data_IF_461691497522
#
_entry.id   IF_461691497522
#
_cell.length_a   1.000
_cell.length_b   1.000
_cell.length_c   1.000
_cell.angle_alpha   90.00
_cell.angle_beta   90.00
_cell.angle_gamma   90.00
#
_symmetry.space_group_name_H-M   'P 1'
#
loop_
_entity.id
_entity.type
_entity.pdbx_description
1 polymer ?
#
# COMPACT_ATOMS: atom_id res chain seq x y z
N UNK A 1 -15.10 2.87 -25.22
CA UNK A 1 -14.96 2.74 -23.94
C UNK A 1 -13.80 3.06 -23.11
N UNK A 2 -14.00 4.02 -22.24
CA UNK A 2 -13.40 4.70 -21.25
C UNK A 2 -12.11 3.64 -20.46
N UNK A 3 -11.21 3.66 -21.00
CA UNK A 3 -10.20 3.40 -19.80
C UNK A 3 -10.42 4.23 -18.13
N UNK A 4 -10.51 3.79 -17.33
CA UNK A 4 -10.38 4.60 -16.25
C UNK A 4 -9.13 4.17 -15.23
N UNK A 5 -8.10 5.08 -15.05
CA UNK A 5 -7.34 5.20 -15.13
C UNK A 5 -6.70 5.70 -13.37
N UNK A 6 -6.18 4.57 -12.43
CA UNK A 6 -5.87 5.44 -11.39
C UNK A 6 -4.86 5.32 -10.87
N UNK A 7 -4.53 6.64 -10.01
CA UNK A 7 -3.08 7.39 -9.41
C UNK A 7 -2.62 5.75 -8.69
N UNK A 8 -1.42 5.63 -8.44
CA UNK A 8 -0.67 5.07 -7.46
C UNK A 8 -0.82 5.43 -5.90
N UNK A 9 -0.74 4.06 -5.09
CA UNK A 9 -0.51 4.59 -3.73
C UNK A 9 -2.21 5.23 -3.31
N UNK A 10 -2.84 3.94 -2.97
CA UNK A 10 -4.52 4.02 -2.62
C UNK A 10 -4.25 4.20 -1.11
N UNK A 11 -3.40 3.42 -0.56
CA UNK A 11 -3.35 2.85 0.60
C UNK A 11 -2.93 4.33 1.87
N UNK A 12 -2.11 5.40 0.87
CA UNK A 12 -1.92 6.70 1.43
C UNK A 12 -3.57 7.36 1.95
N UNK A 13 -3.96 7.59 0.66
CA UNK A 13 -5.32 8.30 0.28
C UNK A 13 -5.99 7.52 1.30
N UNK A 14 -6.22 6.40 1.86
CA UNK A 14 -6.84 5.85 2.28
C UNK A 14 -6.92 5.87 3.53
N UNK A 15 -5.66 6.00 4.01
CA UNK A 15 -5.41 5.94 5.88
C UNK A 15 -5.71 7.81 5.76
N UNK A 16 -5.97 8.39 5.34
CA UNK A 16 -5.76 10.18 5.57
C UNK A 16 -7.35 10.15 5.48
N UNK A 17 -8.50 9.58 4.90
CA UNK A 17 -9.38 9.61 4.43
C UNK A 17 -10.17 8.77 6.32
N UNK A 18 -9.46 8.13 6.84
CA UNK A 18 -9.94 7.27 7.90
C UNK A 18 -9.54 8.42 9.08
N UNK A 19 -8.51 9.36 9.08
CA UNK A 19 -7.90 9.81 10.23
C UNK A 19 -8.25 11.33 10.10
N UNK A 20 -8.91 11.09 9.63
CA UNK A 20 -9.89 12.70 8.73
C UNK A 20 -10.31 13.25 10.19
N UNK A 21 -10.03 14.53 10.40
CA UNK A 21 -9.79 15.41 12.32
C UNK A 21 -9.11 15.09 12.96
N UNK A 22 -7.99 13.86 12.87
CA UNK A 22 -6.94 13.83 14.02
C UNK A 22 -5.24 15.02 13.88
N UNK A 23 -4.57 15.03 14.74
CA UNK A 23 -3.49 15.60 14.27
C UNK A 23 -2.67 14.40 13.39
N UNK A 24 -2.45 14.46 12.08
CA UNK A 24 -1.94 13.59 11.23
C UNK A 24 -1.38 14.25 9.98
N UNK A 25 -0.51 14.29 10.17
CA UNK A 25 0.18 14.50 8.85
C UNK A 25 0.54 14.13 7.58
N UNK A 26 0.15 13.63 6.39
CA UNK A 26 0.63 13.03 5.47
C UNK A 26 0.90 13.53 4.37
N UNK A 27 1.79 12.80 3.82
CA UNK A 27 2.83 13.30 2.58
C UNK A 27 2.58 12.37 1.20
N UNK A 28 3.13 12.57 -0.03
CA UNK A 28 3.37 12.09 -0.89
C UNK A 28 4.77 11.82 -2.02
N UNK A 29 5.11 10.89 -1.83
CA UNK A 29 6.65 10.76 -1.97
C UNK A 29 6.44 10.07 -3.77
N UNK A 30 6.92 10.91 -4.49
CA UNK A 30 6.91 10.28 -6.13
C UNK A 30 6.92 11.07 -7.27
N UNK A 31 6.82 10.47 -8.06
CA UNK A 31 7.12 11.76 -9.74
C UNK A 31 5.67 11.49 -10.50
N UNK A 32 5.35 12.45 -11.21
CA UNK A 32 4.36 12.27 -12.20
C UNK A 32 4.28 13.33 -12.74
N UNK A 33 3.84 13.43 -14.05
CA UNK A 33 4.19 14.32 -15.41
C UNK A 33 3.28 15.24 -15.29
N UNK A 34 3.58 16.11 -16.39
CA UNK A 34 2.92 16.97 -17.01
C UNK A 34 1.72 17.43 -17.68
N UNK A 35 1.27 15.73 -17.54
CA UNK A 35 -0.07 15.10 -18.59
C UNK A 35 -0.81 15.58 -17.95
N UNK A 36 -2.37 14.96 -18.72
CA UNK A 36 -3.68 15.31 -18.06
C UNK A 36 -3.46 13.99 -16.55
N UNK A 37 -3.11 13.24 -16.19
CA UNK A 37 -3.16 12.32 -15.19
C UNK A 37 -2.17 12.00 -14.01
N UNK A 38 -0.95 13.01 -14.24
CA UNK A 38 -0.35 14.35 -13.60
C UNK A 38 -1.24 15.28 -12.89
N UNK A 39 -1.89 15.94 -13.50
CA UNK A 39 -2.54 17.08 -13.14
C UNK A 39 -3.22 16.53 -12.37
N UNK A 40 -4.58 15.64 -12.83
CA UNK A 40 -5.75 15.20 -11.94
C UNK A 40 -4.74 14.59 -10.90
N UNK A 41 -3.73 13.54 -10.60
CA UNK A 41 -3.33 12.98 -9.28
C UNK A 41 -2.88 14.15 -8.20
N UNK A 42 -2.12 15.32 -8.74
CA UNK A 42 -1.82 16.69 -7.72
C UNK A 42 -2.93 17.17 -7.30
N UNK A 43 -3.88 17.35 -8.28
CA UNK A 43 -5.06 17.98 -7.88
C UNK A 43 -6.00 17.09 -6.68
N UNK A 44 -6.40 15.70 -7.13
CA UNK A 44 -6.33 15.03 -5.91
C UNK A 44 -5.75 14.70 -4.50
N UNK A 45 -4.23 14.82 -4.97
CA UNK A 45 -3.95 14.71 -3.42
C UNK A 45 -4.40 16.46 -2.56
N UNK A 46 -3.52 17.67 -2.94
CA UNK A 46 -4.26 19.12 -2.78
C UNK A 46 -5.89 18.79 -1.96
N UNK A 47 -6.98 18.12 -3.29
CA UNK A 47 -8.04 18.41 -1.81
C UNK A 47 -8.19 17.14 -0.98
N UNK A 48 -7.65 16.64 -0.55
CA UNK A 48 -7.13 15.62 0.56
C UNK A 48 -6.04 16.17 1.54
N UNK A 49 -5.51 17.40 1.43
CA UNK A 49 -4.58 18.02 2.17
C UNK A 49 -3.40 17.23 2.49
N UNK A 50 -2.90 16.51 1.09
CA UNK A 50 -1.47 15.67 1.50
C UNK A 50 -0.94 16.73 1.01
N UNK A 51 0.42 16.48 1.84
CA UNK A 51 1.70 17.57 1.41
C UNK A 51 2.18 16.85 0.46
N UNK A 52 2.25 17.62 -0.81
CA UNK A 52 2.95 17.39 -1.98
C UNK A 52 4.31 18.04 -2.44
N UNK A 53 5.08 18.42 -1.73
CA UNK A 53 6.36 19.34 -1.42
C UNK A 53 7.17 18.14 -2.08
N UNK A 54 7.48 17.12 -1.55
CA UNK A 54 8.33 16.12 -2.35
C UNK A 54 7.50 15.06 -3.64
N UNK A 55 6.08 15.62 -3.96
CA UNK A 55 6.05 14.88 -5.50
C UNK A 55 6.75 15.62 -6.40
N UNK A 56 7.76 15.19 -7.29
CA UNK A 56 8.17 15.76 -8.23
C UNK A 56 7.27 15.79 -9.71
N UNK A 57 7.29 16.56 -10.67
CA UNK A 57 6.21 17.11 -11.50
C UNK A 57 7.48 16.96 -12.87
N UNK A 58 7.44 15.80 -13.83
CA UNK A 58 8.81 15.90 -14.56
C UNK A 58 8.04 16.11 -16.16
N UNK A 59 8.23 17.13 -16.71
CA UNK A 59 7.49 17.62 -17.93
C UNK A 59 7.78 16.87 -19.22
N UNK A 60 6.55 16.38 -19.97
CA UNK A 60 6.97 15.68 -21.67
C UNK A 60 7.18 14.23 -21.39
N UNK A 61 7.23 13.64 -20.46
CA UNK A 61 6.44 12.49 -20.19
C UNK A 61 5.29 11.65 -19.92
N UNK A 62 5.47 10.66 -19.60
CA UNK A 62 3.96 9.74 -19.01
C UNK A 62 3.69 9.63 -17.46
N UNK A 63 2.58 9.93 -16.72
CA UNK A 63 2.42 9.82 -15.27
C UNK A 63 2.23 8.07 -15.85
N UNK A 64 2.88 7.49 -14.81
CA UNK A 64 2.72 5.89 -14.08
C UNK A 64 0.97 5.73 -14.08
N UNK A 65 0.63 4.29 -14.60
CA UNK A 65 -0.63 3.97 -14.53
C UNK A 65 -0.86 2.93 -15.02
N UNK A 66 -2.03 2.52 -14.39
CA UNK A 66 -2.48 1.16 -14.90
C UNK A 66 -3.87 1.36 -15.28
N UNK A 67 -3.90 0.55 -16.78
CA UNK A 67 -5.07 0.42 -17.41
C UNK A 67 -6.09 -0.55 -16.62
N UNK A 68 -7.47 -0.20 -16.58
CA UNK A 68 -8.20 -1.23 -16.49
C UNK A 68 -9.42 -1.44 -16.86
N UNK A 69 -9.71 -2.30 -17.74
CA UNK A 69 -10.46 -3.22 -18.86
C UNK A 69 -11.53 -3.66 -17.98
N UNK A 70 -13.12 -3.64 -18.22
CA UNK A 70 -13.84 -4.27 -18.12
C UNK A 70 -14.10 -5.21 -18.99
N UNK A 71 -14.26 -6.51 -18.47
CA UNK A 71 -14.17 -8.14 -19.32
C UNK A 71 -15.26 -8.94 -18.70
N UNK A 72 -16.50 -9.14 -19.42
CA UNK A 72 -17.78 -9.73 -18.68
C UNK A 72 -18.21 -9.06 -17.28
N UNK A 73 -18.14 -7.84 -17.29
CA UNK A 73 -18.11 -6.77 -15.92
C UNK A 73 -17.24 -6.86 -14.68
N UNK A 74 -16.43 -7.89 -15.18
CA UNK A 74 -15.03 -8.15 -14.24
C UNK A 74 -14.16 -6.91 -14.68
N UNK A 75 -13.10 -6.69 -13.64
CA UNK A 75 -12.14 -5.49 -13.84
C UNK A 75 -10.65 -6.47 -14.04
N UNK A 76 -10.00 -6.03 -15.34
CA UNK A 76 -9.12 -6.46 -15.34
C UNK A 76 -7.93 -6.33 -15.72
N UNK A 77 -6.79 -5.45 -15.12
CA UNK A 77 -5.90 -4.88 -15.21
C UNK A 77 -4.49 -5.24 -16.31
N UNK A 78 -4.85 -4.35 -16.90
CA UNK A 78 -4.04 -3.99 -18.19
C UNK A 78 -2.49 -3.84 -17.80
N UNK A 79 -1.56 -4.02 -19.05
CA UNK A 79 0.16 -3.73 -18.74
C UNK A 79 -0.06 -2.75 -18.15
N UNK A 80 0.84 -2.17 -17.01
CA UNK A 80 1.40 -1.32 -16.43
C UNK A 80 2.36 -0.66 -16.84
N UNK A 81 2.14 0.76 -17.00
CA UNK A 81 2.86 2.01 -17.70
C UNK A 81 3.70 2.59 -16.70
N UNK A 82 4.75 2.10 -16.46
CA UNK A 82 5.68 2.79 -15.41
C UNK A 82 6.01 3.82 -15.95
N UNK A 83 6.30 4.65 -17.23
CA UNK A 83 5.93 6.20 -17.45
C UNK A 83 7.74 6.25 -16.84
N UNK A 84 7.47 8.00 -16.35
CA UNK A 84 8.97 8.96 -15.85
C UNK A 84 9.14 7.65 -14.66
N UNK A 85 8.50 6.98 -13.96
CA UNK A 85 9.17 5.99 -12.51
C UNK A 85 9.54 4.78 -13.01
N UNK A 86 9.75 4.50 -14.37
CA UNK A 86 11.01 3.30 -15.12
C UNK A 86 12.62 3.73 -14.47
N UNK A 87 12.77 4.93 -14.67
CA UNK A 87 14.18 5.34 -14.33
C UNK A 87 14.29 6.52 -13.61
N UNK A 88 13.36 6.85 -12.67
CA UNK A 88 13.01 7.26 -11.26
C UNK A 88 14.20 7.70 -10.25
N UNK A 89 14.90 7.97 -9.74
CA UNK A 89 15.65 7.85 -8.47
C UNK A 89 15.20 9.09 -7.15
N UNK A 90 14.91 8.80 -6.29
CA UNK A 90 14.71 10.04 -5.38
C UNK A 90 15.87 10.44 -5.09
N UNK A 91 16.10 11.88 -4.65
CA UNK A 91 17.36 12.75 -4.05
C UNK A 91 17.56 12.28 -2.85
N UNK A 92 18.71 13.00 -2.52
CA UNK A 92 19.29 12.30 -1.23
C UNK A 92 17.98 13.46 -0.20
N UNK A 93 17.71 14.74 -0.63
CA UNK A 93 17.23 15.74 0.26
C UNK A 93 15.38 14.93 0.26
N UNK A 94 14.93 14.28 -0.66
CA UNK A 94 13.70 13.45 -0.42
C UNK A 94 14.11 12.35 0.46
N UNK A 95 15.12 11.54 0.23
CA UNK A 95 15.12 10.78 1.46
C UNK A 95 15.50 11.25 2.76
N UNK A 96 16.28 12.40 3.06
CA UNK A 96 16.09 12.72 4.35
C UNK A 96 15.15 13.38 4.34
N UNK A 97 13.80 13.62 4.07
CA UNK A 97 12.99 13.69 4.00
C UNK A 97 11.97 13.26 4.79
N UNK A 98 12.16 11.63 4.08
CA UNK A 98 11.67 10.50 4.45
C UNK A 98 11.91 9.98 5.95
N UNK A 99 12.99 10.13 5.80
CA UNK A 99 13.54 9.77 7.16
C UNK A 99 13.41 10.63 8.96
N UNK A 100 12.31 11.85 8.38
CA UNK A 100 12.29 12.56 9.66
C UNK A 100 10.49 12.28 9.86
N UNK A 101 10.02 10.99 9.24
CA UNK A 101 8.41 11.01 9.57
C UNK A 101 8.78 10.01 10.23
N UNK A 102 7.55 9.60 11.23
CA UNK A 102 7.31 8.11 12.26
C UNK A 102 7.21 7.02 11.20
N UNK A 103 6.96 7.16 10.35
CA UNK A 103 6.73 5.93 9.68
C UNK A 103 6.35 6.03 7.75
N UNK A 104 6.49 5.47 6.90
CA UNK A 104 6.59 5.31 5.89
C UNK A 104 5.76 3.79 5.41
N UNK A 105 4.93 4.05 4.21
CA UNK A 105 4.18 2.88 3.86
C UNK A 105 5.08 3.05 1.69
N UNK A 106 5.41 1.93 1.72
CA UNK A 106 5.72 1.69 0.00
C UNK A 106 5.22 0.46 -0.33
N UNK A 107 5.68 -0.14 -1.89
CA UNK A 107 5.27 -1.30 -2.27
C UNK A 107 6.93 -1.39 -3.21
N UNK A 108 6.93 -2.37 -4.04
CA UNK A 108 7.47 -3.04 -4.94
C UNK A 108 7.99 -2.02 -6.00
N UNK A 109 7.07 -1.29 -6.10
CA UNK A 109 6.47 0.08 -7.81
C UNK A 109 7.28 1.26 -6.90
N UNK A 110 7.38 1.14 -5.54
CA UNK A 110 7.62 2.46 -5.03
C UNK A 110 9.09 2.96 -5.29
N UNK A 111 9.58 2.14 -5.74
CA UNK A 111 11.69 2.87 -5.92
C UNK A 111 12.21 3.23 -5.02
N UNK A 112 11.84 2.28 -4.05
CA UNK A 112 12.57 2.94 -2.73
C UNK A 112 13.45 1.18 -1.70
N UNK A 113 13.17 -0.05 -2.37
CA UNK A 113 13.78 -1.14 -2.35
C UNK A 113 15.17 -1.05 -1.52
N UNK A 114 15.82 -0.35 -1.99
CA UNK A 114 17.63 -0.88 -1.83
C UNK A 114 17.27 0.67 -0.91
N UNK A 115 17.16 1.30 -0.44
CA UNK A 115 17.02 2.66 0.58
C UNK A 115 16.19 2.48 1.79
N UNK A 116 15.35 1.20 1.84
CA UNK A 116 14.70 0.87 3.41
C UNK A 116 15.91 0.63 4.37
N UNK A 117 17.24 0.31 4.46
CA UNK A 117 17.44 -0.50 5.24
C UNK A 117 17.80 1.55 6.05
N UNK A 118 18.44 1.80 5.41
CA UNK A 118 18.46 3.44 5.60
C UNK A 118 17.56 3.93 6.50
N UNK A 119 16.52 4.20 5.82
CA UNK A 119 15.52 4.75 6.69
C UNK A 119 15.15 4.30 7.64
N UNK A 120 14.76 2.54 7.46
CA UNK A 120 14.82 2.09 9.22
C UNK A 120 15.29 2.52 10.04
N UNK A 121 17.11 2.59 9.91
CA UNK A 121 17.94 2.90 10.64
C UNK A 121 17.83 4.58 11.20
N UNK A 122 17.39 5.18 10.40
CA UNK A 122 16.65 6.99 10.51
C UNK A 122 15.70 6.81 11.87
N UNK A 123 15.29 5.03 12.50
CA UNK A 123 13.91 5.48 13.16
C UNK A 123 12.31 5.66 12.57
N UNK A 124 12.15 5.97 11.53
CA UNK A 124 11.10 6.07 10.69
C UNK A 124 10.64 4.41 10.45
N UNK A 125 9.95 3.77 10.74
CA UNK A 125 8.87 2.62 10.48
C UNK A 125 8.46 2.34 8.95
N UNK A 126 9.03 1.34 8.52
CA UNK A 126 8.53 0.84 7.31
C UNK A 126 7.42 0.00 7.00
N UNK A 127 6.40 0.29 6.87
CA UNK A 127 5.18 -0.99 6.04
C UNK A 127 5.19 -1.09 4.79
N UNK A 128 5.37 -2.11 4.23
CA UNK A 128 5.41 -2.78 2.62
C UNK A 128 4.36 -3.30 2.35
N UNK A 129 4.02 -2.83 1.23
CA UNK A 129 2.64 -3.84 0.84
C UNK A 129 3.78 -4.96 -0.29
N UNK A 130 3.93 -6.23 -0.08
CA UNK A 130 4.59 -7.02 -0.82
C UNK A 130 3.75 -7.80 -2.16
N UNK A 131 2.32 -7.42 -1.92
CA UNK A 131 1.30 -8.13 -2.77
C UNK A 131 1.30 -9.23 -2.58
N UNK A 132 1.13 -9.62 -4.18
CA UNK A 132 1.16 -11.57 -4.12
C UNK A 132 2.93 -11.73 -5.31
N UNK A 133 3.77 -10.77 -5.08
CA UNK A 133 5.21 -11.22 -5.77
C UNK A 133 6.04 -11.57 -4.79
N UNK A 134 5.51 -12.93 -5.03
CA UNK A 134 6.72 -13.45 -3.76
C UNK A 134 8.06 -13.62 -4.74
N UNK A 135 8.72 -13.65 -5.88
CA UNK A 135 9.37 -13.92 -6.74
C UNK A 135 10.09 -12.67 -7.03
N UNK A 136 9.80 -11.24 -6.65
CA UNK A 136 10.57 -10.12 -6.81
C UNK A 136 11.89 -10.57 -6.82
N UNK A 137 12.87 -9.79 -7.40
CA UNK A 137 14.23 -10.21 -7.43
C UNK A 137 14.56 -9.35 -5.58
N UNK A 138 14.50 -8.34 -5.50
CA UNK A 138 14.68 -7.66 -4.26
C UNK A 138 13.87 -7.87 -2.54
N UNK A 139 12.78 -9.02 -2.89
CA UNK A 139 11.81 -9.81 -1.62
C UNK A 139 12.97 -10.18 -0.39
N UNK A 140 14.04 -10.36 -0.33
CA UNK A 140 15.08 -11.04 0.79
C UNK A 140 15.31 -9.25 1.10
N UNK A 141 15.96 -8.55 0.08
CA UNK A 141 16.46 -7.05 1.08
C UNK A 141 15.27 -6.05 1.35
N UNK A 142 13.92 -6.64 0.97
CA UNK A 142 13.06 -5.81 1.73
C UNK A 142 12.50 -6.74 2.59
N UNK A 143 12.40 -7.56 2.93
CA UNK A 143 11.75 -8.31 4.38
C UNK A 143 13.00 -8.35 5.05
N UNK A 144 14.22 -7.80 4.96
CA UNK A 144 14.90 -7.93 6.56
C UNK A 144 15.09 -6.06 6.38
N UNK A 145 14.39 -5.28 5.90
CA UNK A 145 14.61 -4.05 6.21
C UNK A 145 12.79 -3.38 6.51
N UNK A 146 12.41 -4.27 6.61
CA UNK A 146 10.87 -3.55 6.57
C UNK A 146 10.43 -4.12 7.98
N UNK A 147 9.66 -3.26 8.89
CA UNK A 147 8.89 -3.39 9.89
C UNK A 147 7.66 -4.37 10.45
N UNK A 148 7.02 -3.80 9.25
CA UNK A 148 5.65 -4.32 9.06
C UNK A 148 4.96 -4.68 7.62
N UNK A 149 4.68 -6.14 7.23
CA UNK A 149 4.73 -6.46 5.71
C UNK A 149 3.16 -6.73 5.61
N UNK A 150 2.90 -6.32 4.37
CA UNK A 150 1.37 -6.63 4.10
C UNK A 150 1.84 -7.95 2.87
N UNK A 151 0.81 -9.32 2.53
CA UNK A 151 1.37 -10.06 1.73
C UNK A 151 0.10 -10.68 1.33
N UNK A 152 -0.34 -10.93 -0.24
CA UNK A 152 -1.81 -11.49 -0.56
C UNK A 152 -1.28 -12.68 -1.10
N UNK A 153 -2.23 -13.88 -0.68
CA UNK A 153 -1.91 -14.93 -1.10
C UNK A 153 -2.97 -15.80 -1.42
N UNK A 154 -3.55 -16.93 -2.60
CA UNK A 154 -4.69 -17.23 -2.49
C UNK A 154 -5.35 -17.96 -1.70
N UNK A 155 -5.51 -19.54 -1.71
CA UNK A 155 -6.22 -20.25 -0.52
C UNK A 155 -5.68 -20.63 -0.03
N UNK A 156 -3.98 -20.98 -0.08
CA UNK A 156 -3.30 -21.82 0.97
C UNK A 156 -2.66 -21.33 2.60
N UNK A 157 -3.26 -21.49 3.26
CA UNK A 157 -3.22 -20.56 4.74
C UNK A 157 -1.91 -21.67 5.08
N UNK A 158 -1.26 -22.52 4.62
CA UNK A 158 -0.38 -23.16 5.36
C UNK A 158 0.71 -22.86 4.87
N UNK A 159 0.88 -22.03 3.08
CA UNK A 159 1.95 -21.65 2.66
C UNK A 159 1.77 -20.35 2.99
N UNK A 160 0.69 -19.24 3.71
CA UNK A 160 0.69 -18.33 4.04
C UNK A 160 1.55 -18.43 5.44
N UNK A 161 0.98 -19.01 6.43
CA UNK A 161 1.85 -19.32 7.84
C UNK A 161 3.57 -19.46 7.43
N UNK A 162 3.59 -20.55 6.92
CA UNK A 162 5.26 -20.50 6.53
C UNK A 162 5.97 -19.87 6.16
N UNK A 163 5.30 -18.61 4.93
CA UNK A 163 5.85 -17.39 4.69
C UNK A 163 5.89 -16.43 5.46
N UNK A 164 4.39 -16.18 6.51
CA UNK A 164 4.94 -15.06 7.72
C UNK A 164 6.33 -15.89 8.83
N UNK A 165 6.29 -16.93 9.09
CA UNK A 165 7.36 -17.22 9.98
C UNK A 165 8.63 -17.25 9.01
N UNK A 166 8.96 -17.21 8.18
CA UNK A 166 10.02 -16.79 7.13
C UNK A 166 10.45 -15.68 7.51
N UNK A 167 9.60 -14.89 7.10
CA UNK A 167 10.15 -12.90 6.98
C UNK A 167 9.83 -12.75 8.42
N UNK A 168 9.58 -13.10 9.49
CA UNK A 168 9.58 -13.48 10.54
C UNK A 168 11.23 -13.34 10.91
N UNK A 169 11.63 -14.58 10.46
CA UNK A 169 12.88 -15.26 10.90
C UNK A 169 14.05 -14.24 10.11
N UNK A 170 13.68 -13.41 9.26
CA UNK A 170 14.51 -12.02 8.94
C UNK A 170 14.55 -10.92 9.25
N UNK A 171 13.62 -10.84 10.26
CA UNK A 171 13.66 -9.71 10.82
C UNK A 171 12.41 -8.63 11.01
N UNK A 172 11.50 -9.39 10.37
CA UNK A 172 10.18 -8.36 10.30
C UNK A 172 9.24 -8.49 11.33
N UNK A 173 8.76 -7.72 11.86
CA UNK A 173 8.28 -7.57 13.41
C UNK A 173 7.04 -8.08 13.09
N UNK A 174 6.27 -7.92 12.48
CA UNK A 174 4.93 -8.09 12.51
C UNK A 174 4.35 -8.09 10.77
N UNK A 175 3.96 -9.74 10.34
CA UNK A 175 3.62 -9.81 9.08
C UNK A 175 2.06 -9.80 8.79
N UNK A 176 1.17 -9.85 7.95
CA UNK A 176 0.00 -10.39 7.52
C UNK A 176 -0.14 -10.91 6.59
N UNK A 177 -1.15 -11.97 5.88
CA UNK A 177 -1.22 -12.35 5.37
C UNK A 177 -2.63 -12.09 4.37
N UNK A 178 -3.12 -12.12 3.39
CA UNK A 178 -4.58 -12.02 3.52
C UNK A 178 -5.11 -12.95 2.32
N UNK A 179 -6.08 -13.50 2.28
CA UNK A 179 -6.76 -14.36 1.80
C UNK A 179 -7.94 -14.78 1.05
N UNK A 180 -8.36 -13.18 0.40
CA UNK A 180 -9.80 -12.69 -0.16
C UNK A 180 -10.32 -12.81 0.62
N UNK A 181 -11.65 -12.89 0.24
CA UNK A 181 -13.03 -14.02 0.98
C UNK A 181 -12.44 -14.81 2.41
N UNK A 182 -11.45 -15.56 2.30
CA UNK A 182 -10.89 -16.33 3.48
C UNK A 182 -10.75 -15.34 4.56
N UNK A 183 -10.82 -14.19 5.01
CA UNK A 183 -10.00 -13.67 6.20
C UNK A 183 -8.49 -13.25 5.83
N UNK A 184 -7.55 -13.31 6.87
CA UNK A 184 -6.44 -12.92 7.37
C UNK A 184 -5.94 -13.37 8.14
N UNK A 185 -4.31 -13.51 8.28
CA UNK A 185 -3.93 -13.85 9.50
C UNK A 185 -2.65 -13.28 9.89
N UNK A 186 -2.02 -12.63 10.84
CA UNK A 186 -1.30 -11.90 11.11
C UNK A 186 -0.11 -12.80 12.70
N UNK A 187 1.34 -12.33 12.47
CA UNK A 187 2.43 -13.11 13.11
C UNK A 187 3.14 -12.19 13.43
N UNK A 188 3.46 -12.22 14.65
CA UNK A 188 4.42 -11.59 15.27
C UNK A 188 5.27 -11.81 15.89
N UNK A 189 5.81 -13.00 15.91
CA UNK A 189 6.89 -13.73 16.05
C UNK A 189 7.09 -14.62 17.12
N UNK A 190 5.70 -14.88 17.66
CA UNK A 190 5.33 -15.55 18.83
C UNK A 190 3.27 -16.21 18.50
N UNK A 191 2.76 -15.63 18.17
CA UNK A 191 1.40 -15.82 18.02
C UNK A 191 1.13 -15.66 16.43
N UNK A 192 -0.19 -16.18 16.17
CA UNK A 192 -0.98 -16.36 15.00
C UNK A 192 -2.40 -16.07 15.24
N UNK A 193 -2.28 -14.68 14.64
CA UNK A 193 -3.86 -14.17 14.77
C UNK A 193 -4.64 -13.77 13.71
N UNK A 194 -6.01 -14.47 13.73
CA UNK A 194 -7.08 -14.92 12.74
C UNK A 194 -7.85 -13.59 12.70
N UNK A 195 -7.93 -12.87 11.45
CA UNK A 195 -8.91 -11.59 10.95
C UNK A 195 -9.75 -12.41 9.99
N UNK A 196 -10.98 -12.31 10.71
CA UNK A 196 -12.38 -12.56 9.71
C UNK A 196 -12.38 -11.75 8.95
N UNK A 197 -13.53 -12.41 7.29
CA UNK A 197 -13.72 -11.08 6.64
C UNK A 197 -15.32 -10.36 7.49
N UNK A 198 -15.31 -9.13 7.12
CA UNK A 198 -16.46 -8.01 6.96
C UNK A 198 -17.47 -8.44 5.26
N UNK A 199 -18.29 -9.28 5.63
CA UNK A 199 -19.60 -9.31 4.47
C UNK A 199 -19.97 -8.23 4.09
N UNK A 200 -19.48 -8.20 3.02
CA UNK A 200 -20.44 -7.55 1.89
C UNK A 200 -21.55 -7.77 1.27
N UNK A 201 -23.04 -6.96 0.85
CA UNK A 201 -23.81 -7.48 -0.11
C UNK A 201 -23.49 -7.64 -1.63
N UNK A 202 -22.79 -7.00 -1.92
CA UNK A 202 -21.73 -6.71 -3.20
C UNK A 202 -20.71 -6.59 -3.79
N UNK A 203 -20.01 -7.45 -4.16
CA UNK A 203 -18.57 -6.95 -4.52
C UNK A 203 -18.94 -6.20 -6.04
N UNK A 204 -18.17 -4.77 -5.84
CA UNK A 204 -18.26 -4.32 -6.95
C UNK A 204 -16.97 -3.76 -7.61
N UNK A 205 -16.03 -3.82 -7.08
CA UNK A 205 -14.00 -3.77 -7.72
C UNK A 205 -13.39 -4.16 -6.07
N UNK A 206 -12.69 -5.12 -6.58
CA UNK A 206 -11.59 -5.66 -5.55
C UNK A 206 -10.35 -4.73 -5.64
N UNK A 207 -10.29 -4.19 -6.52
CA UNK A 207 -8.69 -2.72 -6.88
C UNK A 207 -9.17 -2.28 -5.69
N UNK A 208 -7.52 -1.91 -4.91
CA UNK A 208 -7.40 -1.08 -3.62
C UNK A 208 -7.99 -2.08 -2.60
N UNK A 209 -8.74 -2.74 -2.66
CA UNK A 209 -8.94 -4.08 -1.22
C UNK A 209 -7.35 -4.17 -0.49
N UNK A 210 -6.65 -4.65 -1.05
CA UNK A 210 -5.15 -4.74 -0.33
C UNK A 210 -4.59 -3.67 0.42
N UNK A 211 -4.85 -2.16 -0.04
CA UNK A 211 -4.67 -0.95 0.12
C UNK A 211 -5.24 -0.49 1.44
N UNK A 212 -6.34 -0.90 1.19
CA UNK A 212 -7.39 -0.33 2.00
C UNK A 212 -7.63 -1.33 3.33
N UNK A 213 -7.42 -2.65 3.33
CA UNK A 213 -6.93 -3.52 4.15
C UNK A 213 -5.48 -2.99 5.33
N UNK A 214 -4.38 -2.69 4.17
CA UNK A 214 -3.28 -2.15 5.22
C UNK A 214 -3.71 -0.92 5.82
N UNK A 215 -3.96 0.17 5.04
CA UNK A 215 -4.47 1.73 5.12
C UNK A 215 -4.79 1.39 7.14
N UNK A 216 -6.25 0.76 6.72
CA UNK A 216 -7.11 0.49 8.12
C UNK A 216 -6.63 -0.39 9.23
N UNK A 217 -5.43 -0.95 8.53
CA UNK A 217 -4.19 -2.17 10.08
C UNK A 217 -3.34 -0.82 10.64
N UNK A 218 -2.71 -0.11 9.66
CA UNK A 218 -2.04 1.17 9.70
C UNK A 218 -2.55 2.24 11.04
N UNK A 219 -3.92 2.43 10.49
CA UNK A 219 -4.44 3.58 11.41
C UNK A 219 -4.61 2.67 12.92
N UNK A 220 -5.11 1.48 13.47
CA UNK A 220 -5.07 0.53 14.70
C UNK A 220 -4.17 0.92 15.09
N UNK A 221 -2.76 0.27 14.52
CA UNK A 221 -1.00 0.73 14.94
C UNK A 221 -1.04 2.16 15.29
N UNK A 222 -1.44 3.17 15.03
CA UNK A 222 -0.97 4.61 14.87
C UNK A 222 -2.13 4.57 16.52
N UNK A 223 -3.17 3.98 16.42
CA UNK A 223 -3.94 4.21 17.62
C UNK A 223 -3.76 3.72 18.92
N UNK A 224 -2.66 2.49 18.82
CA UNK A 224 -2.16 1.66 19.52
C UNK A 224 -2.90 0.86 19.92
N UNK A 225 -3.92 0.53 19.32
CA UNK A 225 -4.48 -0.86 19.15
C UNK A 225 -4.24 -2.30 19.25
N UNK A 226 -4.98 -3.41 19.80
CA UNK A 226 -4.33 -4.71 19.44
C UNK A 226 -4.32 -5.31 18.17
N UNK A 227 -3.65 -6.29 17.85
CA UNK A 227 -3.35 -6.85 16.24
C UNK A 227 -4.74 -7.05 15.87
N UNK A 228 -5.34 -7.72 16.87
CA UNK A 228 -6.31 -8.26 16.51
C UNK A 228 -7.64 -6.95 16.43
N UNK A 229 -7.71 -5.94 16.79
CA UNK A 229 -8.86 -4.68 16.63
C UNK A 229 -8.25 -3.99 15.27
N UNK A 230 -6.54 -4.10 14.52
CA UNK A 230 -5.65 -3.92 13.55
C UNK A 230 -6.56 -4.65 12.62
N UNK A 231 -6.73 -5.78 12.49
CA UNK A 231 -6.72 -6.76 11.52
C UNK A 231 -8.56 -6.48 11.17
N UNK A 232 -9.39 -6.13 12.13
CA UNK A 232 -11.21 -5.86 12.17
C UNK A 232 -10.62 -4.80 11.70
N UNK A 233 -10.43 -3.33 11.69
CA UNK A 233 -10.06 -2.17 11.01
C UNK A 233 -9.79 -2.55 9.41
N UNK A 234 -8.98 -3.00 9.47
CA UNK A 234 -8.10 -3.90 7.92
C UNK A 234 -9.29 -4.26 7.14
N UNK A 235 -10.14 -4.91 7.66
CA UNK A 235 -11.40 -5.77 6.84
C UNK A 235 -12.48 -4.93 6.97
N UNK A 236 -12.46 -3.79 8.03
CA UNK A 236 -14.03 -3.16 7.46
C UNK A 236 -13.59 -2.22 6.38
N UNK A 237 -12.48 -1.66 6.90
CA UNK A 237 -12.14 -0.95 5.39
C UNK A 237 -11.91 -1.28 4.31
N UNK A 238 -11.36 -2.21 3.73
CA UNK A 238 -11.33 -3.35 2.92
C UNK A 238 -12.82 -3.66 2.50
N UNK A 239 -14.05 -3.98 3.21
CA UNK A 239 -15.51 -4.39 2.91
C UNK A 239 -16.13 -3.16 2.21
N UNK A 240 -15.51 -1.84 2.92
CA UNK A 240 -16.25 -0.73 2.22
C UNK A 240 -15.55 -0.12 1.04
N UNK A 241 -13.99 -0.21 1.02
CA UNK A 241 -13.80 -0.11 -0.81
C UNK A 241 -14.33 -0.87 -1.67
N UNK A 242 -14.28 -2.21 -1.64
CA UNK A 242 -15.13 -2.74 -2.41
C UNK A 242 -16.08 -3.42 -2.66
N UNK A 243 -17.19 -2.38 -1.47
CA UNK A 243 -18.27 -1.94 -2.70
C UNK A 243 -18.94 -1.07 -3.05
N UNK A 244 -17.54 0.03 -3.01
CA UNK A 244 -17.74 0.62 -4.40
C UNK A 244 -16.74 0.72 -5.66
N UNK A 245 -16.77 2.14 -6.34
CA UNK A 245 -16.84 1.94 -8.12
C UNK A 245 -14.91 1.96 -7.85
N UNK A 246 -14.98 3.09 -6.87
CA UNK A 246 -13.41 3.47 -6.88
C UNK A 246 -12.34 2.85 -5.79
N UNK A 247 -11.57 2.58 -6.17
CA UNK A 247 -10.13 2.19 -4.80
C UNK A 247 -10.02 2.53 -3.91
N UNK A 248 -10.62 4.02 -3.73
CA UNK A 248 -10.60 4.82 -2.31
C UNK A 248 -11.83 5.75 -2.25
N UNK A 249 -12.66 5.96 -1.32
CA UNK A 249 -13.69 6.69 -0.85
C UNK A 249 -13.11 8.02 -0.95
#
# INVERSE_FOLDING_TARGET
MSANYHPVHSAAIILLDIKKGKDMEASIISAVSDDEYGKEAVKMFHERNIDCSHLEVIPGGMTPRVPLHLVDNDRVHGTPVRGIMQDYEFSEETLEYICRHDMMHSDFTGRLNHRLGDIRKSGTKVFFDLGNNLKHPDLEEVIQNIDCGLVSFGNDFEEGKAFLKYAHSKGVKLMIATFGKLGSIAYDGSTFYKGEIVPVEHVVNTVGAGDSYFAGFISGIIDGKSIQECMRRGAEQSAKVISTFNPYL
#
